data_IF_050893184571
#
_entry.id   IF_050893184571
#
_cell.length_a   1.000
_cell.length_b   1.000
_cell.length_c   1.000
_cell.angle_alpha   90.00
_cell.angle_beta   90.00
_cell.angle_gamma   90.00
#
_symmetry.space_group_name_H-M   'P 1'
#
loop_
_entity.id
_entity.type
_entity.pdbx_description
1 polymer ?
#
# COMPACT_ATOMS: atom_id res chain seq x y z
N UNK A 1 10.47 -11.44 14.76
CA UNK A 1 10.76 -12.79 14.19
C UNK A 1 12.20 -13.07 13.49
N UNK A 2 13.15 -14.01 14.33
CA UNK A 2 14.41 -14.55 13.67
C UNK A 2 14.45 -15.82 13.41
N UNK A 3 14.20 -15.85 12.38
CA UNK A 3 14.41 -17.63 11.79
C UNK A 3 15.74 -18.20 12.51
N UNK A 4 15.63 -19.48 12.16
CA UNK A 4 16.41 -20.72 13.10
C UNK A 4 17.88 -20.44 12.45
N UNK A 5 17.91 -20.10 11.15
CA UNK A 5 18.87 -19.72 10.46
C UNK A 5 19.15 -18.39 9.80
N UNK A 6 19.81 -17.35 10.25
CA UNK A 6 20.09 -16.58 10.01
C UNK A 6 21.02 -16.13 8.88
N UNK A 7 20.88 -16.06 7.63
CA UNK A 7 21.78 -15.85 6.55
C UNK A 7 21.93 -14.29 6.23
N UNK A 8 21.21 -13.14 6.73
CA UNK A 8 21.56 -11.52 6.55
C UNK A 8 21.22 -11.12 7.35
N UNK A 9 22.74 -11.39 8.71
CA UNK A 9 22.07 -10.70 10.04
C UNK A 9 22.20 -9.00 9.98
N UNK A 10 22.22 -8.32 8.97
CA UNK A 10 22.74 -7.08 8.92
C UNK A 10 20.93 -6.38 8.35
N UNK A 11 20.03 -6.93 8.31
CA UNK A 11 19.35 -6.77 7.64
C UNK A 11 17.69 -6.96 8.33
N UNK A 12 16.67 -6.18 8.27
CA UNK A 12 15.19 -6.60 9.13
C UNK A 12 14.08 -6.02 8.09
N UNK A 13 13.14 -6.73 7.83
CA UNK A 13 11.57 -6.17 7.21
C UNK A 13 11.21 -5.57 8.17
N UNK A 14 10.54 -4.53 8.45
CA UNK A 14 9.22 -3.73 8.50
C UNK A 14 7.71 -3.67 8.19
N UNK A 15 7.20 -4.81 8.61
CA UNK A 15 5.65 -5.00 7.80
C UNK A 15 4.74 -4.10 8.71
N UNK A 16 3.88 -2.92 8.35
CA UNK A 16 3.18 -2.56 8.27
C UNK A 16 1.71 -3.01 8.74
N UNK A 17 0.76 -3.53 9.76
CA UNK A 17 -0.23 -4.19 9.39
C UNK A 17 -1.07 -3.75 10.52
N UNK A 18 -2.54 -4.11 10.43
CA UNK A 18 -3.70 -4.04 11.33
C UNK A 18 -3.82 -5.26 11.71
N UNK A 19 -3.33 -6.55 11.52
CA UNK A 19 -3.79 -7.62 12.61
C UNK A 19 -3.32 -8.82 11.85
N UNK A 20 -4.87 -9.73 12.00
CA UNK A 20 -5.25 -10.98 11.55
C UNK A 20 -5.44 -10.97 10.49
N UNK A 21 -5.38 -11.54 9.14
CA UNK A 21 -6.15 -11.45 7.72
C UNK A 21 -6.48 -13.11 8.37
N UNK A 22 -7.69 -13.24 8.25
CA UNK A 22 -8.48 -14.66 8.13
C UNK A 22 -8.22 -15.53 6.58
N UNK A 23 -8.09 -16.81 6.62
CA UNK A 23 -8.72 -17.37 5.46
C UNK A 23 -9.86 -16.91 4.46
N UNK A 24 -10.61 -16.49 4.98
CA UNK A 24 -11.92 -16.27 4.73
C UNK A 24 -12.07 -14.64 4.02
N UNK A 25 -10.73 -14.10 4.43
CA UNK A 25 -10.82 -12.54 3.83
C UNK A 25 -11.13 -12.17 4.99
N UNK A 26 -11.42 -12.07 5.77
CA UNK A 26 -11.66 -10.81 7.25
C UNK A 26 -10.29 -10.56 7.34
N UNK A 27 -10.60 -9.65 8.41
CA UNK A 27 -9.44 -8.43 9.06
C UNK A 27 -9.67 -9.02 10.43
N UNK A 28 -9.33 -9.63 11.48
CA UNK A 28 -9.27 -9.45 12.73
C UNK A 28 -8.45 -8.52 13.51
N UNK A 29 -8.43 -6.94 14.04
CA UNK A 29 -7.31 -6.08 14.24
C UNK A 29 -7.25 -6.31 15.41
N UNK A 30 -5.70 -5.92 15.14
CA UNK A 30 -5.27 -5.64 16.95
C UNK A 30 -4.89 -4.26 17.57
N UNK A 31 -5.41 -4.14 18.31
CA UNK A 31 -5.56 -2.89 19.05
C UNK A 31 -4.83 -2.94 20.50
N UNK A 32 -4.17 -2.04 20.94
CA UNK A 32 -4.11 -2.10 22.06
C UNK A 32 -4.51 -0.87 23.33
N UNK A 33 -5.50 -0.41 22.99
CA UNK A 33 -6.50 0.11 23.63
C UNK A 33 -8.30 -0.20 23.87
N UNK A 34 -9.10 0.17 24.64
CA UNK A 34 -10.23 0.02 24.40
C UNK A 34 -10.72 0.61 22.87
N UNK A 35 -11.60 -1.00 22.38
CA UNK A 35 -11.34 -0.73 20.71
C UNK A 35 -12.77 0.34 20.51
N UNK A 36 -12.88 1.10 19.35
CA UNK A 36 -13.93 1.27 18.63
C UNK A 36 -15.00 0.15 17.86
N UNK A 37 -15.76 0.32 17.86
CA UNK A 37 -16.39 -0.80 16.91
C UNK A 37 -16.59 -0.23 15.58
N UNK A 38 -16.34 0.97 15.60
CA UNK A 38 -16.33 2.21 14.29
C UNK A 38 -15.89 1.13 12.94
N UNK A 39 -16.98 1.12 12.17
CA UNK A 39 -17.04 -0.03 10.47
C UNK A 39 -17.74 -1.44 10.85
N UNK A 40 -17.70 -1.47 12.41
CA UNK A 40 -18.39 -3.42 12.36
C UNK A 40 -16.69 -4.04 11.96
N UNK A 41 -15.55 -3.90 12.22
CA UNK A 41 -14.65 -4.59 11.91
C UNK A 41 -14.39 -5.28 13.93
N UNK A 42 -14.47 -6.47 13.80
CA UNK A 42 -13.74 -7.31 14.67
C UNK A 42 -12.26 -6.92 15.46
N UNK A 43 -12.00 -6.73 16.69
CA UNK A 43 -10.86 -6.57 17.24
C UNK A 43 -10.81 -7.19 18.28
N UNK A 44 -9.23 -7.49 18.71
CA UNK A 44 -8.79 -7.61 19.93
C UNK A 44 -7.96 -6.83 20.49
N UNK A 45 -8.67 -6.20 21.96
CA UNK A 45 -7.55 -5.59 22.09
C UNK A 45 -6.61 -6.13 23.67
N UNK A 46 -5.39 -5.76 23.29
CA UNK A 46 -4.11 -6.72 23.90
C UNK A 46 -3.82 -5.22 25.00
N UNK A 47 -4.20 -5.93 26.36
CA UNK A 47 -3.22 -4.61 27.29
C UNK A 47 -2.58 -6.40 28.05
N UNK A 48 -1.68 -4.99 29.34
CA UNK A 48 -0.73 -5.38 30.19
C UNK A 48 -1.67 -6.46 31.11
N UNK A 49 -2.87 -6.84 31.52
CA UNK A 49 -3.97 -7.68 31.84
C UNK A 49 -4.27 -9.28 31.11
N UNK A 50 -4.13 -8.98 29.61
CA UNK A 50 -5.13 -10.35 28.68
C UNK A 50 -4.06 -10.32 27.82
N UNK A 51 -2.79 -10.21 27.72
CA UNK A 51 -1.66 -10.26 26.74
C UNK A 51 -1.72 -11.47 26.60
N UNK A 52 -1.29 -12.25 27.63
CA UNK A 52 -0.78 -14.23 27.89
C UNK A 52 -1.98 -14.45 27.19
N UNK A 53 -3.44 -14.05 27.87
CA UNK A 53 -4.19 -14.65 27.23
C UNK A 53 -4.49 -14.53 25.62
N UNK A 54 -4.20 -13.97 24.99
CA UNK A 54 -4.27 -13.53 23.62
C UNK A 54 -2.57 -14.04 22.77
N UNK A 55 -1.58 -14.42 23.35
CA UNK A 55 -0.79 -15.47 22.67
C UNK A 55 -1.46 -15.93 21.33
N UNK A 56 -2.46 -16.20 21.31
CA UNK A 56 -3.06 -16.79 19.83
C UNK A 56 -2.91 -16.25 18.64
N UNK A 57 -3.54 -15.06 19.10
CA UNK A 57 -3.96 -13.89 18.47
C UNK A 57 -2.56 -12.98 18.13
N UNK A 58 -1.87 -12.91 18.94
CA UNK A 58 -0.90 -12.59 19.08
C UNK A 58 0.31 -13.24 17.46
N UNK A 59 0.34 -14.22 17.86
CA UNK A 59 0.86 -15.38 16.89
C UNK A 59 0.80 -15.49 15.54
N UNK A 60 -0.66 -14.76 15.55
CA UNK A 60 -1.38 -14.77 14.16
C UNK A 60 -0.80 -13.36 13.50
N UNK A 61 -1.04 -12.42 14.40
CA UNK A 61 -0.85 -11.41 13.62
C UNK A 61 0.69 -10.79 13.26
N UNK A 62 1.38 -12.03 13.37
CA UNK A 62 3.42 -12.21 12.84
C UNK A 62 3.37 -12.87 11.77
N UNK A 63 2.50 -13.53 11.24
CA UNK A 63 2.45 -14.08 10.10
C UNK A 63 2.51 -14.00 8.85
N UNK A 64 2.73 -12.83 8.58
CA UNK A 64 3.07 -12.32 7.61
C UNK A 64 4.74 -11.72 7.49
N UNK A 65 4.77 -11.60 9.09
CA UNK A 65 6.61 -11.15 9.60
C UNK A 65 7.11 -12.30 8.79
N UNK A 66 6.51 -13.54 9.84
CA UNK A 66 7.30 -14.74 9.71
C UNK A 66 7.33 -15.61 8.20
N UNK A 67 6.39 -15.15 7.31
CA UNK A 67 6.41 -15.90 6.01
C UNK A 67 7.76 -14.89 5.27
N UNK A 68 7.57 -13.39 5.71
CA UNK A 68 8.87 -12.71 5.15
C UNK A 68 10.32 -13.22 5.80
N UNK A 69 10.49 -13.57 6.97
CA UNK A 69 11.59 -13.76 7.51
C UNK A 69 12.22 -15.25 7.18
N UNK A 70 11.39 -16.45 6.87
CA UNK A 70 11.26 -17.65 6.48
C UNK A 70 12.06 -17.41 4.92
N UNK A 71 11.34 -16.84 4.12
CA UNK A 71 11.65 -16.43 2.70
C UNK A 71 12.79 -15.65 2.42
N UNK A 72 13.26 -14.55 3.40
CA UNK A 72 14.41 -14.02 3.12
C UNK A 72 15.83 -14.67 3.87
N UNK A 73 15.30 -15.36 4.98
CA UNK A 73 16.84 -16.10 5.71
C UNK A 73 16.96 -14.79 6.78
N UNK A 74 16.11 -13.61 7.02
CA UNK A 74 16.43 -12.55 7.65
C UNK A 74 15.26 -12.60 8.76
N UNK A 75 15.86 -11.52 9.96
CA UNK A 75 14.78 -10.79 10.50
C UNK A 75 13.63 -9.85 9.84
N UNK A 76 12.13 -10.09 10.52
CA UNK A 76 11.43 -9.69 10.63
C UNK A 76 10.61 -9.48 11.65
N UNK A 77 9.96 -8.24 11.70
CA UNK A 77 8.91 -7.55 12.52
C UNK A 77 7.55 -6.90 12.10
N UNK A 78 6.23 -7.37 12.84
CA UNK A 78 5.45 -6.54 12.66
C UNK A 78 5.01 -5.80 13.54
N UNK A 79 5.02 -4.17 12.89
CA UNK A 79 4.45 -2.81 13.27
C UNK A 79 3.02 -2.67 13.72
N UNK A 80 2.27 -3.06 14.29
CA UNK A 80 0.97 -2.77 14.69
C UNK A 80 0.17 -1.53 15.08
N UNK A 81 -0.99 -1.33 14.57
CA UNK A 81 -1.67 -0.12 14.94
C UNK A 81 -1.38 1.07 15.01
N UNK A 82 -1.66 1.53 13.42
CA UNK A 82 -0.29 3.11 13.32
C UNK A 82 -2.25 3.91 12.55
N UNK A 83 -2.18 4.50 13.06
CA UNK A 83 -1.66 5.40 13.96
C UNK A 83 -2.57 4.41 14.94
N UNK A 84 -1.74 4.81 16.39
CA UNK A 84 -2.33 4.24 17.34
C UNK A 84 -3.73 4.90 18.05
N UNK A 85 -4.67 4.43 18.04
CA UNK A 85 -5.88 5.49 18.02
C UNK A 85 -7.05 4.60 19.13
N UNK A 86 -7.94 5.16 19.95
CA UNK A 86 -8.44 6.80 19.59
C UNK A 86 -7.56 7.57 20.33
N UNK A 87 -7.93 8.69 19.56
CA UNK A 87 -7.41 9.83 20.04
C UNK A 87 -8.53 11.50 19.76
N UNK A 88 -8.37 11.86 21.14
CA UNK A 88 -9.94 13.31 21.49
C UNK A 88 -8.11 14.73 21.46
N UNK A 89 -8.95 15.32 20.49
CA UNK A 89 -8.48 16.71 20.62
C UNK A 89 -9.14 18.15 20.84
N UNK A 90 -8.59 18.38 21.65
CA UNK A 90 -9.11 19.52 22.72
C UNK A 90 -9.86 21.10 21.76
N UNK A 91 -9.24 21.01 20.54
CA UNK A 91 -9.39 22.05 19.48
C UNK A 91 -10.88 21.52 18.81
N UNK A 92 -10.86 20.29 18.91
CA UNK A 92 -12.22 19.69 18.00
C UNK A 92 -13.72 20.06 18.78
N UNK A 93 -14.42 20.49 18.01
CA UNK A 93 -15.64 21.34 18.94
C UNK A 93 -16.58 20.28 19.62
N UNK A 94 -16.41 18.95 19.00
CA UNK A 94 -17.05 18.08 19.27
C UNK A 94 -16.38 16.52 20.42
N UNK A 95 -15.34 17.07 20.68
CA UNK A 95 -14.55 16.49 21.43
C UNK A 95 -14.88 14.46 21.72
N UNK A 96 -14.77 14.33 19.84
CA UNK A 96 -15.32 13.08 20.14
C UNK A 96 -14.24 12.15 19.81
N UNK A 97 -13.82 11.16 20.29
CA UNK A 97 -12.53 9.71 20.00
C UNK A 97 -12.77 9.88 18.38
N UNK A 98 -11.56 9.71 17.65
CA UNK A 98 -11.22 9.77 16.30
C UNK A 98 -10.59 8.43 16.56
N UNK A 99 -10.59 7.39 14.99
CA UNK A 99 -9.73 6.07 14.50
C UNK A 99 -9.83 6.14 13.62
N UNK A 100 -8.67 5.62 13.44
CA UNK A 100 -8.12 5.24 11.70
C UNK A 100 -8.43 6.24 10.66
N UNK A 101 -9.16 6.31 9.65
CA UNK A 101 -9.50 7.04 8.86
C UNK A 101 -10.58 8.22 9.06
N UNK A 102 -11.47 8.36 10.55
CA UNK A 102 -11.84 9.37 10.91
C UNK A 102 -10.69 11.02 11.69
N UNK A 103 -9.76 9.90 12.42
CA UNK A 103 -8.26 10.58 12.60
C UNK A 103 -7.29 10.94 11.84
N UNK A 104 -7.02 10.14 10.67
CA UNK A 104 -6.96 10.77 9.28
C UNK A 104 -7.27 12.22 8.16
N UNK A 105 -8.16 12.04 8.41
CA UNK A 105 -9.40 13.07 7.74
C UNK A 105 -9.37 13.97 8.81
N UNK A 106 -9.12 14.00 10.04
CA UNK A 106 -9.67 15.03 11.00
C UNK A 106 -7.74 15.71 10.57
N UNK A 107 -7.13 14.92 10.94
CA UNK A 107 -5.66 15.96 10.68
C UNK A 107 -5.68 16.63 9.72
N UNK A 108 -5.90 15.72 8.08
CA UNK A 108 -6.06 16.47 7.02
C UNK A 108 -6.63 17.77 7.03
N UNK A 109 -7.81 18.43 7.88
CA UNK A 109 -8.78 18.54 7.58
C UNK A 109 -7.69 20.38 8.39
N UNK A 110 -7.32 19.70 9.74
CA UNK A 110 -6.80 20.53 10.64
C UNK A 110 -5.32 21.06 10.02
N UNK A 111 -4.93 20.41 9.41
CA UNK A 111 -3.42 21.19 8.78
C UNK A 111 -3.71 21.87 7.48
N UNK A 112 -5.38 21.78 6.93
CA UNK A 112 -5.29 23.01 6.11
C UNK A 112 -6.10 24.12 6.56
N UNK A 113 -6.59 24.17 7.87
CA UNK A 113 -6.84 25.62 8.37
C UNK A 113 -5.11 25.97 9.33
N UNK A 114 -4.13 25.19 9.69
CA UNK A 114 -2.81 25.72 9.63
C UNK A 114 -1.86 24.96 9.00
N UNK A 115 -1.31 25.63 7.76
CA UNK A 115 -0.44 24.62 6.68
C UNK A 115 0.81 24.92 6.73
N UNK A 116 1.07 25.92 7.81
CA UNK A 116 2.54 25.61 8.04
C UNK A 116 3.03 25.14 9.73
N UNK A 117 1.99 24.39 9.82
CA UNK A 117 2.07 23.37 11.23
C UNK A 117 2.26 21.57 10.41
N UNK A 118 2.80 21.38 9.70
CA UNK A 118 2.88 19.91 9.29
C UNK A 118 3.08 18.87 10.26
N UNK A 119 3.37 19.08 11.51
CA UNK A 119 3.30 17.85 12.70
C UNK A 119 1.82 17.59 12.94
N UNK A 120 0.88 18.37 12.48
CA UNK A 120 -0.45 18.16 12.57
C UNK A 120 -1.11 16.59 11.47
N UNK A 121 0.08 16.48 10.57
CA UNK A 121 -0.58 15.35 9.78
C UNK A 121 -0.24 14.29 10.33
N UNK A 122 -1.16 13.17 10.82
CA UNK A 122 -0.97 11.96 11.35
C UNK A 122 -0.30 11.54 10.93
N UNK A 123 0.20 11.21 9.09
CA UNK A 123 1.13 10.78 8.27
C UNK A 123 2.58 10.34 8.77
N UNK A 124 2.80 11.64 9.40
CA UNK A 124 4.26 11.87 9.67
C UNK A 124 4.58 11.43 10.92
N UNK A 125 3.66 11.42 12.23
CA UNK A 125 3.36 10.60 13.38
C UNK A 125 3.25 8.80 13.01
N UNK A 126 2.49 8.29 11.71
CA UNK A 126 3.00 6.88 11.84
C UNK A 126 4.29 6.37 10.86
N UNK A 127 5.22 7.20 9.98
CA UNK A 127 6.38 7.10 9.43
C UNK A 127 7.38 7.21 10.28
N UNK A 128 7.22 8.71 11.35
CA UNK A 128 8.21 8.44 12.73
C UNK A 128 8.01 7.02 13.20
N UNK A 129 6.63 6.82 13.51
CA UNK A 129 6.89 5.10 14.14
C UNK A 129 7.52 4.00 13.54
N UNK A 130 7.41 3.66 12.62
CA UNK A 130 8.23 2.90 11.52
C UNK A 130 9.32 3.11 11.81
N UNK A 131 9.62 4.52 11.98
CA UNK A 131 11.60 4.44 12.28
C UNK A 131 11.86 4.68 13.43
N UNK A 132 11.41 4.47 14.17
CA UNK A 132 11.39 4.00 15.87
C UNK A 132 11.23 2.58 15.37
N UNK A 133 10.53 2.01 14.87
CA UNK A 133 10.50 0.59 14.89
C UNK A 133 11.80 0.12 14.50
N UNK A 134 12.66 0.75 13.22
CA UNK A 134 13.69 0.45 12.65
C UNK A 134 14.37 0.45 13.61
N UNK A 135 14.63 1.77 14.51
CA UNK A 135 15.72 1.85 15.79
C UNK A 135 15.45 0.61 16.72
N UNK A 136 14.39 0.53 17.39
CA UNK A 136 13.79 -0.76 17.90
C UNK A 136 14.47 -2.02 17.84
N UNK A 137 14.23 -2.38 16.62
CA UNK A 137 15.08 -3.97 16.04
C UNK A 137 16.31 -3.54 15.95
N UNK A 138 16.80 -2.52 15.53
CA UNK A 138 18.61 -2.38 15.58
C UNK A 138 19.01 -2.65 17.22
N UNK A 139 18.49 -1.93 17.90
CA UNK A 139 18.65 -2.31 19.23
C UNK A 139 18.53 -3.54 19.85
N UNK A 140 17.65 -4.24 19.71
CA UNK A 140 17.46 -5.48 20.17
C UNK A 140 18.30 -6.44 19.20
N UNK A 141 18.65 -6.58 17.94
CA UNK A 141 19.47 -6.96 17.41
C UNK A 141 20.67 -7.31 17.53
N UNK A 142 21.29 -5.84 18.29
CA UNK A 142 22.05 -5.49 18.51
C UNK A 142 22.70 -7.37 19.60
N UNK A 143 21.96 -7.70 20.35
CA UNK A 143 22.24 -8.56 21.35
C UNK A 143 22.22 -9.92 20.95
N UNK A 144 22.03 -10.37 19.58
CA UNK A 144 21.55 -11.12 18.70
C UNK A 144 23.74 -11.87 18.14
N UNK A 145 23.69 -13.42 18.03
CA UNK A 145 24.79 -13.74 17.60
C UNK A 145 25.13 -13.02 16.41
N UNK A 146 24.29 -12.25 15.17
CA UNK A 146 24.00 -11.94 14.16
C UNK A 146 24.79 -10.47 14.04
N UNK A 147 24.93 -9.44 15.11
CA UNK A 147 25.09 -8.31 15.70
C UNK A 147 23.76 -7.63 15.05
N UNK A 148 23.78 -6.18 15.17
CA UNK A 148 22.69 -5.52 14.61
C UNK A 148 22.30 -5.05 13.37
N UNK A 149 21.04 -5.24 12.75
CA UNK A 149 21.00 -4.68 11.62
C UNK A 149 21.09 -3.11 11.46
N UNK A 150 21.31 -2.80 10.10
CA UNK A 150 21.49 -1.53 8.91
C UNK A 150 20.68 -1.12 7.95
N UNK A 151 20.32 -2.78 7.43
CA UNK A 151 19.55 -2.36 6.42
C UNK A 151 17.90 -2.93 6.47
N UNK A 152 17.28 -1.64 5.88
CA UNK A 152 15.52 -2.74 6.30
C UNK A 152 14.95 -2.57 4.64
N UNK A 153 14.08 -3.30 5.05
CA UNK A 153 12.74 -3.82 3.82
C UNK A 153 11.79 -3.19 4.69
N UNK A 154 10.62 -2.11 4.25
CA UNK A 154 9.58 -1.77 4.85
C UNK A 154 8.17 -2.49 3.80
N UNK A 155 7.55 -2.78 4.27
CA UNK A 155 5.83 -2.92 3.24
C UNK A 155 4.54 -2.35 4.33
N UNK A 156 3.86 -2.71 3.78
CA UNK A 156 2.39 -2.06 4.49
C UNK A 156 1.35 -1.73 3.23
N UNK A 157 0.04 -1.82 3.36
CA UNK A 157 -0.79 -1.58 2.38
C UNK A 157 -2.01 -0.72 3.06
N UNK A 158 -3.08 0.34 1.83
CA UNK A 158 -3.56 1.12 2.32
C UNK A 158 -3.21 1.88 2.87
N UNK A 159 -3.97 3.30 3.88
CA UNK A 159 -3.16 4.27 4.39
C UNK A 159 -1.57 3.86 5.42
N UNK A 160 -1.19 2.53 5.76
CA UNK A 160 0.06 1.79 5.97
C UNK A 160 0.98 2.28 4.61
N UNK A 161 0.77 2.03 3.69
CA UNK A 161 1.74 2.25 2.50
C UNK A 161 1.89 3.72 2.23
N UNK A 162 1.42 4.64 2.95
CA UNK A 162 1.18 6.41 2.66
C UNK A 162 2.48 6.12 4.06
N UNK A 163 2.55 5.33 5.23
CA UNK A 163 3.43 5.49 5.96
C UNK A 163 4.91 4.86 5.68
N UNK A 164 4.67 3.63 4.50
CA UNK A 164 5.73 3.16 3.63
C UNK A 164 6.30 4.06 3.23
N UNK A 165 5.43 4.92 2.07
CA UNK A 165 6.71 5.84 1.45
C UNK A 165 7.17 7.10 1.95
N UNK A 166 6.47 7.59 3.10
CA UNK A 166 6.93 8.38 3.68
C UNK A 166 8.24 8.05 4.70
N UNK A 167 8.15 6.89 5.47
CA UNK A 167 9.18 6.37 6.39
C UNK A 167 10.81 6.05 5.01
N UNK A 168 10.23 5.51 3.90
CA UNK A 168 11.52 5.35 2.50
C UNK A 168 11.78 6.39 2.39
N UNK A 169 11.16 7.64 2.16
CA UNK A 169 11.99 8.94 1.29
C UNK A 169 12.84 9.33 2.83
N UNK A 170 12.10 9.46 4.01
CA UNK A 170 12.69 10.00 5.08
C UNK A 170 14.24 9.52 5.77
N UNK A 171 14.22 8.07 5.60
CA UNK A 171 15.38 7.16 6.14
C UNK A 171 16.32 6.11 5.38
N UNK A 172 17.29 6.63 5.02
CA UNK A 172 18.28 6.11 4.36
C UNK A 172 18.54 4.65 4.66
N UNK A 173 18.43 4.26 5.78
CA UNK A 173 18.28 2.42 6.21
C UNK A 173 17.50 1.58 5.05
N UNK A 174 16.09 2.64 4.44
CA UNK A 174 15.22 1.57 3.91
C UNK A 174 15.74 1.66 2.28
N UNK A 175 16.11 -0.28 2.46
CA UNK A 175 16.41 -0.44 1.08
C UNK A 175 15.44 -1.28 -0.32
N UNK A 176 14.96 -1.46 0.38
CA UNK A 176 13.61 -1.80 -0.11
C UNK A 176 12.16 -1.36 0.35
N UNK A 177 11.09 -1.73 -0.80
CA UNK A 177 9.59 -1.03 -0.06
C UNK A 177 8.57 -2.11 -1.25
N UNK A 178 7.64 -2.60 0.02
CA UNK A 178 6.48 -2.63 -0.81
C UNK A 178 5.51 -2.17 -0.52
N UNK A 179 5.53 -0.69 -0.92
CA UNK A 179 3.55 -0.57 -0.40
C UNK A 179 2.23 -0.94 -1.36
N UNK A 180 1.61 -1.00 -0.75
CA UNK A 180 -0.36 -1.66 -1.60
C UNK A 180 -1.06 -1.25 -1.34
N UNK A 181 -2.31 -1.21 -2.37
CA UNK A 181 -3.05 -0.33 -2.41
C UNK A 181 -3.38 0.70 -2.03
N UNK A 182 -2.66 2.12 -2.45
CA UNK A 182 -2.85 2.96 -1.94
C UNK A 182 -2.51 4.25 -2.98
N UNK A 183 -3.51 4.92 -3.38
CA UNK A 183 -3.54 5.99 -4.69
C UNK A 183 -2.33 6.80 -4.48
N UNK A 184 -1.83 7.30 -5.78
CA UNK A 184 -0.95 8.50 -5.72
C UNK A 184 -1.77 9.68 -6.52
N UNK A 185 -1.92 11.23 -6.22
CA UNK A 185 -2.89 11.79 -6.13
C UNK A 185 -4.29 11.44 -5.93
N UNK A 186 -4.52 10.75 -4.97
CA UNK A 186 -5.59 10.19 -4.84
C UNK A 186 -6.61 11.45 -3.90
N UNK A 187 -6.35 12.46 -3.35
CA UNK A 187 -7.41 13.48 -2.62
C UNK A 187 -6.88 14.67 -4.41
N UNK A 188 -6.06 15.01 -5.28
CA UNK A 188 -6.39 15.74 -6.24
C UNK A 188 -6.71 15.55 -7.83
N UNK A 189 -6.63 14.13 -7.72
CA UNK A 189 -7.05 13.68 -9.53
C UNK A 189 -8.79 13.53 -9.22
N UNK A 190 -8.90 13.29 -8.40
CA UNK A 190 -10.80 13.26 -8.33
C UNK A 190 -11.49 14.75 -8.49
N UNK A 191 -12.07 14.85 -9.68
CA UNK A 191 -13.08 15.82 -10.29
C UNK A 191 -14.03 15.92 -9.84
N UNK A 192 -14.07 16.60 -8.46
CA UNK A 192 -15.11 17.57 -8.29
C UNK A 192 -14.84 18.95 -9.04
N UNK A 193 -15.68 19.48 -9.09
CA UNK A 193 -16.19 21.04 -9.52
C UNK A 193 -15.58 22.06 -8.08
N UNK A 194 -14.52 21.98 -7.51
CA UNK A 194 -14.19 22.52 -6.39
C UNK A 194 -13.69 23.85 -7.20
N UNK A 195 -14.88 24.81 -6.07
CA UNK A 195 -14.39 26.05 -6.80
C UNK A 195 -13.19 26.62 -6.84
N UNK A 196 -12.23 27.46 -7.60
CA UNK A 196 -11.38 27.73 -7.13
C UNK A 196 -11.06 29.02 -6.03
N UNK A 197 -10.23 29.07 -5.66
CA UNK A 197 -9.25 30.25 -4.99
C UNK A 197 -10.14 30.20 -3.45
N UNK A 198 -10.85 31.67 -3.07
CA UNK A 198 -11.97 31.77 -1.43
C UNK A 198 -12.58 31.18 -1.32
N UNK A 199 -14.14 30.75 -2.73
CA UNK A 199 -14.86 30.18 -2.41
C UNK A 199 -14.42 28.49 -2.26
N UNK A 200 -13.56 27.43 -2.80
CA UNK A 200 -12.98 26.23 -2.24
C UNK A 200 -12.85 26.09 -0.44
N UNK A 201 -12.23 27.92 0.27
CA UNK A 201 -11.79 27.65 1.00
C UNK A 201 -13.28 27.32 1.90
N UNK A 202 -14.27 28.34 1.90
CA UNK A 202 -15.78 28.89 2.21
C UNK A 202 -16.21 27.48 2.27
N UNK A 203 -16.50 26.64 0.71
CA UNK A 203 -17.54 25.24 0.77
C UNK A 203 -16.81 24.79 1.72
N UNK A 204 -15.12 23.81 1.85
CA UNK A 204 -14.44 23.38 2.11
C UNK A 204 -14.61 23.37 3.89
N UNK A 205 -14.77 24.81 4.61
CA UNK A 205 -15.29 24.83 6.08
C UNK A 205 -16.55 24.74 6.03
N UNK A 206 -17.41 25.18 5.42
CA UNK A 206 -18.81 24.77 5.16
C UNK A 206 -18.94 23.10 5.26
N UNK A 207 -18.56 22.76 4.57
CA UNK A 207 -18.70 20.92 4.25
C UNK A 207 -18.00 20.31 5.71
N UNK A 208 -16.60 20.51 6.02
CA UNK A 208 -16.03 20.56 7.57
C UNK A 208 -17.30 20.61 8.41
N UNK A 209 -17.75 21.46 8.56
CA UNK A 209 -19.13 21.69 9.81
C UNK A 209 -20.20 20.99 9.68
N UNK A 210 -20.26 20.39 8.71
CA UNK A 210 -21.22 19.62 8.28
C UNK A 210 -21.46 18.38 8.64
N UNK A 211 -19.89 17.68 8.54
CA UNK A 211 -19.27 16.34 8.71
C UNK A 211 -19.54 16.38 10.03
N UNK A 212 -18.59 17.03 10.97
CA UNK A 212 -18.90 16.46 12.33
C UNK A 212 -19.73 16.08 12.84
N UNK A 213 -21.18 16.29 12.85
CA UNK A 213 -21.34 16.04 13.58
C UNK A 213 -22.59 14.60 12.82
N UNK A 214 -22.06 14.12 12.02
CA UNK A 214 -22.91 13.31 11.83
C UNK A 214 -22.21 11.65 11.44
N UNK A 215 -22.42 10.45 11.31
CA UNK A 215 -21.89 9.78 11.15
C UNK A 215 -21.63 9.30 9.24
N UNK A 216 -20.57 9.18 9.16
CA UNK A 216 -20.78 9.11 7.01
C UNK A 216 -21.45 8.11 6.60
N UNK A 217 -21.97 8.47 5.27
CA UNK A 217 -21.72 6.60 4.52
C UNK A 217 -21.18 6.21 3.99
N UNK A 218 -20.38 6.75 3.68
CA UNK A 218 -19.00 5.89 3.00
C UNK A 218 -17.71 6.80 3.71
N UNK A 219 -16.38 6.15 3.33
CA UNK A 219 -15.00 6.80 4.05
C UNK A 219 -14.87 7.97 3.15
N UNK A 220 -15.46 7.85 1.85
CA UNK A 220 -15.18 9.11 1.01
C UNK A 220 -15.65 10.41 1.35
N UNK A 221 -16.73 10.07 1.89
CA UNK A 221 -17.14 11.46 2.67
C UNK A 221 -16.48 11.98 3.88
N UNK A 222 -15.96 11.34 4.41
CA UNK A 222 -14.67 11.85 5.78
C UNK A 222 -13.79 12.55 4.62
N UNK A 223 -13.02 12.44 3.61
CA UNK A 223 -12.13 13.10 3.29
C UNK A 223 -13.08 14.16 1.62
N UNK A 224 -14.38 14.54 1.95
CA UNK A 224 -15.36 15.20 1.27
C UNK A 224 -14.74 16.73 1.79
N UNK A 225 -14.46 17.22 2.81
CA UNK A 225 -13.81 18.53 3.13
C UNK A 225 -12.24 18.81 2.56
N UNK A 226 -11.84 17.57 2.31
CA UNK A 226 -10.31 17.48 1.75
C UNK A 226 -10.42 17.78 0.36
N UNK A 227 -10.91 16.85 -0.05
CA UNK A 227 -11.42 16.55 -2.13
C UNK A 227 -11.99 18.16 -1.86
N UNK A 228 -12.77 18.92 -1.86
CA UNK A 228 -13.10 20.33 -1.98
C UNK A 228 -12.61 21.23 -1.72
N UNK A 229 -10.80 20.90 -1.66
CA UNK A 229 -9.99 21.69 -0.85
C UNK A 229 -8.77 21.64 -1.96
N UNK A 230 -8.93 20.53 -3.05
CA UNK A 230 -8.30 20.12 -3.69
C UNK A 230 -6.89 21.17 -4.64
N UNK A 231 -7.69 22.16 -5.32
CA UNK A 231 -6.87 23.52 -5.62
C UNK A 231 -5.83 24.82 -4.76
N UNK A 232 -6.57 24.53 -3.14
CA UNK A 232 -5.80 25.32 -2.85
C UNK A 232 -4.80 25.20 -2.33
N UNK A 233 -3.73 26.38 -2.51
CA UNK A 233 -2.45 26.68 -1.44
C UNK A 233 -2.01 25.13 -0.23
N UNK A 234 -3.14 25.44 0.65
CA UNK A 234 -2.56 24.51 1.54
C UNK A 234 -3.09 23.08 1.14
N UNK A 235 -3.71 22.92 0.27
CA UNK A 235 -3.94 21.29 -0.22
C UNK A 235 -2.48 21.19 -0.78
N UNK A 236 -1.92 22.07 -1.82
CA UNK A 236 -0.71 21.65 -2.65
C UNK A 236 0.51 21.37 -1.36
N UNK A 237 0.52 22.33 -0.38
CA UNK A 237 1.33 21.58 0.47
C UNK A 237 1.20 20.66 1.35
N UNK A 238 -0.14 19.94 1.67
CA UNK A 238 -0.17 18.91 2.25
C UNK A 238 0.12 17.71 1.65
N UNK A 239 -0.01 18.25 -0.27
CA UNK A 239 0.16 16.98 -1.02
C UNK A 239 1.64 16.85 -1.22
N UNK A 240 2.57 17.79 -0.74
CA UNK A 240 3.93 17.93 -1.18
C UNK A 240 4.82 16.85 0.04
N UNK A 241 3.64 16.61 1.38
CA UNK A 241 4.21 15.59 2.44
C UNK A 241 3.62 14.27 2.30
N UNK A 242 1.82 13.97 1.95
CA UNK A 242 1.80 13.12 1.95
C UNK A 242 1.91 12.31 0.88
N UNK A 243 1.65 12.78 -0.26
CA UNK A 243 1.39 12.12 -1.70
C UNK A 243 2.83 11.63 -2.35
N UNK A 244 3.24 10.51 -2.91
CA UNK A 244 4.54 9.70 -3.04
C UNK A 244 4.68 10.31 -4.44
N UNK A 245 3.74 10.73 -5.15
CA UNK A 245 4.19 11.50 -6.43
C UNK A 245 4.87 13.07 -6.37
N UNK A 246 4.71 13.80 -5.07
CA UNK A 246 5.38 14.51 -4.97
C UNK A 246 6.77 14.66 -4.53
N UNK A 247 7.22 13.54 -3.69
CA UNK A 247 8.73 13.20 -3.46
C UNK A 247 9.23 11.99 -4.00
N UNK A 248 8.52 11.54 -5.12
CA UNK A 248 9.01 10.20 -5.63
C UNK A 248 10.78 10.49 -6.05
N UNK A 249 11.17 11.46 -6.23
CA UNK A 249 12.68 11.37 -6.35
C UNK A 249 13.49 11.04 -5.54
N UNK A 250 12.82 10.80 -3.96
CA UNK A 250 13.51 10.25 -3.00
C UNK A 250 13.85 8.62 -3.21
N UNK A 251 12.43 8.27 -3.81
CA UNK A 251 12.38 6.96 -4.10
C UNK A 251 13.28 5.95 -4.60
N UNK A 252 14.41 6.12 -4.47
CA UNK A 252 15.23 5.38 -5.05
C UNK A 252 15.82 4.18 -5.21
N UNK A 253 15.13 3.44 -3.99
CA UNK A 253 15.17 1.91 -3.93
C UNK A 253 14.56 1.34 -4.72
N UNK A 254 15.24 -0.19 -5.05
CA UNK A 254 13.95 -1.17 -5.39
C UNK A 254 12.22 -0.98 -4.75
N UNK A 255 11.54 -1.87 -5.56
CA UNK A 255 10.67 -0.91 -4.97
C UNK A 255 9.44 -2.26 -5.61
N UNK A 256 8.27 -2.22 -4.93
CA UNK A 256 7.22 -3.51 -5.58
C UNK A 256 5.86 -2.75 -5.24
N UNK A 257 5.09 -2.09 -5.98
CA UNK A 257 4.07 -1.20 -6.18
C UNK A 257 2.79 -1.99 -6.28
N UNK A 258 1.82 -2.81 -5.22
CA UNK A 258 1.08 -4.20 -5.49
C UNK A 258 -0.07 -3.17 -5.32
N UNK A 259 -1.97 -3.23 -6.23
CA UNK A 259 -2.75 -3.24 -6.49
C UNK A 259 -3.67 -4.32 -6.12
N UNK A 260 -5.37 -4.06 -6.19
CA UNK A 260 -6.32 -5.03 -5.97
C UNK A 260 -6.94 -4.74 -7.31
N UNK A 261 -7.58 -5.90 -8.14
CA UNK A 261 -8.44 -5.63 -9.23
C UNK A 261 -9.92 -6.18 -9.07
N UNK A 262 -10.16 -5.74 -7.53
CA UNK A 262 -11.42 -6.49 -6.96
C UNK A 262 -11.72 -5.00 -5.82
N UNK A 263 -10.46 -4.10 -5.29
CA UNK A 263 -10.61 -2.93 -4.83
C UNK A 263 -11.71 -2.03 -4.29
N UNK A 264 -12.34 -2.62 -3.29
CA UNK A 264 -13.63 -1.98 -3.09
C UNK A 264 -13.94 -0.61 -2.19
N UNK A 265 -12.54 -0.35 -1.98
CA UNK A 265 -12.00 0.97 -1.10
C UNK A 265 -11.91 1.75 -2.39
N UNK A 266 -10.72 1.26 -2.80
CA UNK A 266 -10.22 2.41 -4.56
C UNK A 266 -10.75 1.51 -5.85
N UNK A 267 -11.42 2.11 -6.36
CA UNK A 267 -12.09 1.79 -7.45
C UNK A 267 -10.44 1.91 -8.73
N UNK A 268 -11.03 1.42 -9.57
CA UNK A 268 -10.13 1.20 -11.20
C UNK A 268 -9.87 2.52 -11.23
N UNK A 269 -10.70 3.24 -10.85
CA UNK A 269 -10.06 5.11 -11.09
C UNK A 269 -8.46 5.44 -10.39
N UNK A 270 -7.63 4.52 -10.08
CA UNK A 270 -6.98 4.96 -9.52
C UNK A 270 -5.72 4.29 -10.28
N UNK A 271 -5.88 3.25 -11.09
CA UNK A 271 -5.21 2.95 -12.05
C UNK A 271 -4.38 4.05 -12.40
N UNK A 272 -5.02 4.67 -13.91
CA UNK A 272 -4.41 6.10 -14.31
C UNK A 272 -3.20 6.62 -13.77
N UNK A 273 -3.65 6.96 -12.20
CA UNK A 273 -2.73 7.31 -11.25
C UNK A 273 -1.52 6.76 -11.45
N UNK A 274 -1.41 5.33 -11.09
CA UNK A 274 -0.28 4.43 -11.14
C UNK A 274 0.21 4.35 -12.42
N UNK A 275 -0.37 4.39 -13.63
CA UNK A 275 -0.39 4.41 -14.95
C UNK A 275 1.08 6.04 -15.13
N UNK A 276 0.38 6.74 -14.68
CA UNK A 276 1.29 8.29 -14.64
C UNK A 276 2.74 7.94 -13.99
N UNK A 277 2.27 7.63 -12.67
CA UNK A 277 3.49 7.69 -11.76
C UNK A 277 4.32 6.90 -11.70
N UNK A 278 4.10 5.44 -11.71
CA UNK A 278 5.23 4.11 -11.54
C UNK A 278 6.32 4.19 -12.32
N UNK A 279 5.89 4.64 -13.42
CA UNK A 279 7.08 5.17 -15.02
C UNK A 279 7.83 5.87 -14.24
N UNK A 280 7.99 7.18 -13.93
CA UNK A 280 8.49 8.25 -13.48
C UNK A 280 9.08 8.00 -12.14
N UNK A 281 9.13 6.98 -11.25
CA UNK A 281 9.41 6.88 -10.05
C UNK A 281 10.89 5.78 -10.41
N UNK A 282 12.13 6.66 -9.28
CA UNK A 282 13.63 6.49 -9.91
C UNK A 282 13.99 4.96 -9.40
N UNK A 283 15.00 4.22 -10.26
CA UNK A 283 15.59 3.08 -9.65
C UNK A 283 14.21 1.65 -10.07
N UNK A 284 14.51 0.68 -9.52
CA UNK A 284 13.44 0.06 -10.35
C UNK A 284 12.49 -0.43 -9.40
N UNK A 285 11.50 -0.38 -10.20
CA UNK A 285 10.01 -0.36 -9.98
C UNK A 285 8.86 -1.58 -10.22
N UNK A 286 8.57 -2.52 -9.17
CA UNK A 286 8.29 -3.83 -10.53
C UNK A 286 6.76 -3.08 -9.79
N UNK A 287 5.63 -3.25 -10.37
CA UNK A 287 4.02 -3.09 -10.38
C UNK A 287 3.70 -4.54 -10.69
N UNK A 288 2.18 -4.65 -9.77
CA UNK A 288 1.36 -6.36 -9.61
C UNK A 288 0.20 -5.73 -9.53
N UNK A 289 -0.93 -5.90 -9.99
CA UNK A 289 -2.07 -5.71 -9.95
C UNK A 289 -2.54 -7.58 -9.83
N UNK A 290 -3.29 -7.38 -8.25
CA UNK A 290 -3.78 -9.05 -7.99
C UNK A 290 -4.85 -9.16 -8.59
N UNK A 291 -5.37 -9.93 -9.28
CA UNK A 291 -6.28 -10.81 -9.32
C UNK A 291 -7.50 -11.25 -8.45
N UNK A 292 -8.86 -11.17 -8.59
CA UNK A 292 -9.74 -12.20 -7.59
C UNK A 292 -8.94 -11.54 -5.94
N UNK A 293 -8.94 -10.24 -5.99
CA UNK A 293 -7.98 -9.77 -4.79
C UNK A 293 -8.97 -8.25 -4.00
N UNK A 294 -9.26 -8.18 -2.82
CA UNK A 294 -10.17 -7.65 -2.37
C UNK A 294 -8.92 -6.49 -1.51
N UNK A 295 -9.41 -4.85 -0.93
CA UNK A 295 -8.28 -4.21 -0.72
C UNK A 295 -7.04 -5.16 0.70
N UNK A 296 -7.96 -5.37 1.12
CA UNK A 296 -7.23 -6.38 2.67
C UNK A 296 -6.28 -7.49 2.51
N UNK A 297 -7.24 -8.09 1.16
CA UNK A 297 -6.16 -9.16 0.93
C UNK A 297 -4.80 -8.87 0.35
N UNK A 298 -5.09 -7.93 -0.40
CA UNK A 298 -3.48 -7.52 -0.94
C UNK A 298 -2.22 -7.93 -0.41
N UNK A 299 -1.98 -7.65 1.13
CA UNK A 299 -0.70 -7.60 1.75
C UNK A 299 -0.54 -9.40 1.90
N UNK A 300 -1.89 -10.23 1.68
CA UNK A 300 -1.52 -11.57 1.80
C UNK A 300 -1.38 -12.43 0.55
N UNK A 301 -1.86 -11.37 -0.39
CA UNK A 301 -1.68 -12.05 -1.90
C UNK A 301 -0.73 -11.73 -2.83
N UNK A 302 -0.06 -11.07 -2.78
CA UNK A 302 1.40 -10.53 -2.96
C UNK A 302 2.27 -10.71 -2.21
N UNK A 303 2.49 -11.24 -0.65
CA UNK A 303 3.31 -11.64 0.11
C UNK A 303 4.24 -12.66 -0.52
N UNK A 304 4.35 -13.11 -1.15
CA UNK A 304 5.09 -14.24 -1.99
C UNK A 304 6.17 -13.16 -3.34
N UNK A 305 5.71 -11.92 -3.77
CA UNK A 305 6.23 -11.36 -4.47
C UNK A 305 7.28 -10.48 -3.75
N UNK A 306 6.64 -9.94 -2.80
CA UNK A 306 7.34 -8.71 -1.61
C UNK A 306 8.21 -9.89 -1.18
N UNK A 307 8.05 -11.02 -0.72
CA UNK A 307 9.41 -11.39 0.08
C UNK A 307 10.42 -12.11 -1.13
N UNK A 308 9.91 -12.20 -2.04
CA UNK A 308 11.20 -12.35 -3.26
C UNK A 308 12.03 -11.01 -3.69
N UNK A 309 10.94 -9.95 -3.94
CA UNK A 309 11.80 -8.49 -3.45
C UNK A 309 12.89 -8.25 -2.86
N UNK A 310 12.35 -8.50 -1.62
CA UNK A 310 13.41 -8.36 -0.43
C UNK A 310 14.64 -9.54 -0.15
N UNK A 311 14.41 -10.79 -0.85
CA UNK A 311 14.85 -12.01 -0.77
C UNK A 311 16.07 -11.26 -2.07
N UNK A 312 15.39 -11.03 -3.34
CA UNK A 312 16.52 -10.46 -4.16
C UNK A 312 17.66 -9.43 -3.84
N UNK A 313 16.97 -8.11 -3.11
CA UNK A 313 17.80 -7.12 -2.86
C UNK A 313 18.71 -7.23 -1.75
N UNK A 314 18.49 -8.52 -0.70
CA UNK A 314 19.46 -9.08 -0.07
C UNK A 314 20.52 -10.11 -1.31
N UNK A 315 20.16 -10.42 -2.16
CA UNK A 315 21.30 -11.54 -2.93
C UNK A 315 22.02 -10.37 -3.86
N UNK A 316 21.40 -8.86 -4.34
CA UNK A 316 22.09 -7.63 -4.67
C UNK A 316 21.45 -7.84 -6.59
N UNK A 317 20.44 -8.96 -6.57
CA UNK A 317 20.19 -9.20 -7.89
C UNK A 317 18.84 -8.15 -7.81
N UNK A 318 18.96 -7.73 -9.34
CA UNK A 318 17.68 -6.44 -10.13
C UNK A 318 16.38 -7.43 -10.32
N UNK A 319 15.17 -7.45 -9.38
CA UNK A 319 13.90 -8.12 -10.23
C UNK A 319 13.41 -7.44 -11.74
N UNK A 320 13.22 -8.97 -12.28
CA UNK A 320 12.27 -8.29 -13.67
C UNK A 320 11.07 -7.56 -13.54
N UNK A 321 10.97 -6.65 -14.52
CA UNK A 321 9.62 -5.62 -14.60
C UNK A 321 8.71 -5.90 -15.67
N UNK A 322 8.12 -5.15 -15.93
CA UNK A 322 7.20 -5.40 -17.07
C UNK A 322 6.94 -3.52 -17.59
N UNK A 323 7.19 -2.98 -18.46
CA UNK A 323 6.57 -2.00 -19.58
C UNK A 323 5.61 -2.20 -20.25
N UNK A 324 4.39 -1.73 -19.72
CA UNK A 324 3.25 -1.58 -20.20
C UNK A 324 2.93 -0.77 -21.10
N UNK A 325 1.94 -0.97 -22.18
CA UNK A 325 1.10 0.36 -23.50
C UNK A 325 0.05 0.03 -23.65
N UNK A 326 -0.20 0.63 -24.29
CA UNK A 326 -2.49 0.73 -24.34
C UNK A 326 -2.37 1.00 -26.02
N UNK A 327 -2.57 0.34 -27.13
CA UNK A 327 -3.30 0.45 -28.56
C UNK A 327 -4.53 0.27 -29.06
N UNK A 328 -5.12 2.15 -28.02
CA UNK A 328 -6.47 2.23 -27.62
C UNK A 328 -6.98 1.90 -29.58
N UNK A 329 -6.80 2.28 -30.48
CA UNK A 329 -7.36 1.93 -31.96
C UNK A 329 -7.05 0.43 -32.07
N UNK A 330 -6.19 -0.14 -31.32
CA UNK A 330 -6.32 -1.86 -31.52
C UNK A 330 -7.27 -2.86 -30.33
N UNK A 331 -7.86 -1.74 -29.56
CA UNK A 331 -7.89 -2.64 -28.20
C UNK A 331 -6.70 -3.70 -27.53
N UNK A 332 -5.75 -3.22 -28.24
CA UNK A 332 -4.41 -4.05 -27.55
C UNK A 332 -3.40 -3.65 -26.06
N UNK A 333 -3.65 -4.39 -25.04
CA UNK A 333 -2.21 -4.30 -24.11
C UNK A 333 -1.27 -5.29 -24.77
N UNK A 334 0.06 -4.17 -24.25
CA UNK A 334 1.37 -4.80 -24.89
C UNK A 334 2.10 -5.11 -23.14
N UNK A 335 2.74 -6.11 -22.84
CA UNK A 335 3.41 -6.14 -21.67
C UNK A 335 4.85 -6.57 -22.15
N UNK A 336 5.78 -5.84 -22.30
CA UNK A 336 7.33 -5.68 -22.21
C UNK A 336 8.08 -6.00 -20.91
N UNK A 337 8.38 -7.40 -21.13
CA UNK A 337 9.97 -7.33 -19.83
C UNK A 337 10.53 -6.51 -19.88
N UNK A 338 10.80 -5.63 -19.02
CA UNK A 338 12.32 -5.05 -19.18
C UNK A 338 13.10 -5.38 -17.63
N UNK A 339 14.45 -5.06 -17.78
CA UNK A 339 15.33 -5.73 -17.16
C UNK A 339 16.45 -6.69 -17.94
N UNK A 340 17.00 -7.72 -17.09
CA UNK A 340 17.75 -8.99 -16.84
C UNK A 340 16.26 -9.71 -17.86
N UNK A 341 16.49 -9.87 -18.89
CA UNK A 341 15.74 -11.19 -20.03
C UNK A 341 16.07 -12.11 -20.27
N UNK A 342 17.49 -12.77 -19.38
CA UNK A 342 17.66 -14.69 -19.47
C UNK A 342 16.83 -14.85 -18.45
N UNK A 343 16.28 -13.92 -17.23
CA UNK A 343 15.28 -14.60 -16.12
C UNK A 343 13.61 -14.59 -17.06
N UNK A 344 13.63 -16.03 -17.83
CA UNK A 344 12.39 -16.13 -18.39
C UNK A 344 11.06 -16.41 -17.63
N UNK A 345 9.93 -16.07 -17.85
CA UNK A 345 8.93 -16.08 -16.73
C UNK A 345 8.51 -17.48 -17.02
N UNK A 346 7.76 -18.05 -16.24
CA UNK A 346 7.18 -19.71 -15.98
C UNK A 346 6.03 -19.28 -16.72
N UNK A 347 4.89 -18.65 -16.63
CA UNK A 347 4.08 -18.23 -16.92
C UNK A 347 3.70 -16.87 -17.68
N UNK A 348 2.99 -16.49 -18.50
CA UNK A 348 2.44 -15.19 -19.04
C UNK A 348 0.58 -15.09 -18.92
N UNK A 349 0.20 -14.65 -18.38
CA UNK A 349 -1.36 -15.01 -18.74
C UNK A 349 -2.35 -13.22 -18.92
N UNK A 350 -2.98 -13.51 -19.65
CA UNK A 350 -4.41 -12.40 -19.21
C UNK A 350 -5.00 -12.45 -18.51
N UNK A 351 -5.08 -11.29 -17.80
CA UNK A 351 -6.72 -11.93 -16.84
C UNK A 351 -7.68 -10.45 -17.07
N UNK A 352 -8.98 -10.70 -17.10
CA UNK A 352 -10.37 -10.40 -17.60
C UNK A 352 -10.83 -9.90 -16.79
N UNK A 353 -11.43 -9.04 -16.18
CA UNK A 353 -13.14 -9.14 -15.85
C UNK A 353 -13.26 -7.79 -15.94
N UNK A 354 -14.48 -7.58 -15.21
CA UNK A 354 -15.70 -6.21 -14.96
C UNK A 354 -14.58 -4.66 -15.24
N UNK A 355 -15.00 -3.78 -15.71
CA UNK A 355 -14.82 -2.41 -15.81
C UNK A 355 -15.15 -1.60 -14.25
N UNK A 356 -16.42 -2.11 -14.04
CA UNK A 356 -16.98 -0.91 -12.98
C UNK A 356 -18.03 -2.08 -11.92
N UNK A 357 -17.48 -3.56 -12.00
CA UNK A 357 -18.15 -4.03 -11.14
C UNK A 357 -16.82 -4.91 -9.89
N UNK A 358 -16.67 -4.16 -8.89
CA UNK A 358 -15.38 -5.01 -8.20
C UNK A 358 -15.78 -6.03 -7.34
N UNK A 359 -17.13 -6.31 -7.53
CA UNK A 359 -17.37 -7.73 -7.12
C UNK A 359 -17.29 -9.19 -8.00
N UNK A 360 -16.93 -8.84 -9.58
CA UNK A 360 -17.07 -9.52 -10.64
C UNK A 360 -15.36 -10.40 -10.29
N UNK A 361 -15.78 -11.50 -10.71
CA UNK A 361 -14.46 -12.28 -11.51
C UNK A 361 -13.49 -12.06 -12.31
N UNK A 362 -12.09 -12.08 -11.86
CA UNK A 362 -11.72 -12.08 -13.06
C UNK A 362 -11.08 -13.62 -13.51
N UNK A 363 -10.92 -13.97 -14.89
CA UNK A 363 -10.49 -14.81 -15.41
C UNK A 363 -9.13 -14.44 -16.04
N UNK A 364 -8.59 -15.84 -15.79
CA UNK A 364 -7.56 -15.96 -17.01
C UNK A 364 -7.44 -16.35 -18.02
N UNK A 365 -6.12 -16.30 -19.12
CA UNK A 365 -6.12 -16.62 -20.44
C UNK A 365 -4.91 -16.80 -20.78
N UNK A 366 -4.38 -17.81 -20.86
CA UNK A 366 -2.49 -17.86 -20.91
C UNK A 366 -2.59 -17.64 -22.50
N UNK A 367 -1.48 -16.60 -22.38
CA UNK A 367 -0.25 -16.20 -23.32
C UNK A 367 0.81 -16.51 -23.35
N UNK A 368 0.75 -18.34 -23.76
CA UNK A 368 2.47 -18.89 -24.18
C UNK A 368 2.99 -18.61 -25.07
N UNK A 369 2.65 -17.19 -25.93
CA UNK A 369 3.75 -16.92 -27.57
C UNK A 369 3.96 -15.61 -27.44
N UNK A 370 4.97 -15.02 -26.83
CA UNK A 370 5.68 -13.96 -26.83
C UNK A 370 6.43 -14.26 -28.38
N UNK A 371 6.41 -12.25 -28.64
CA UNK A 371 7.60 -12.41 -29.44
C UNK A 371 9.17 -11.83 -28.77
N UNK A 372 9.60 -12.86 -28.44
CA UNK A 372 10.80 -12.36 -27.57
C UNK A 372 10.24 -12.49 -26.01
N UNK A 373 10.88 -11.05 -25.79
CA UNK A 373 10.29 -10.34 -24.23
C UNK A 373 9.17 -9.83 -23.94
N UNK A 374 8.21 -10.07 -25.38
CA UNK A 374 7.26 -9.12 -25.32
C UNK A 374 5.70 -10.22 -25.60
N UNK A 375 4.76 -9.71 -25.02
CA UNK A 375 3.50 -10.50 -25.24
C UNK A 375 2.47 -9.49 -25.42
N UNK A 376 1.48 -9.53 -26.27
CA UNK A 376 0.30 -8.63 -26.72
C UNK A 376 -1.16 -9.38 -26.69
N UNK A 377 -2.00 -8.71 -26.15
CA UNK A 377 -3.60 -8.91 -25.98
C UNK A 377 -3.93 -8.16 -26.29
N UNK A 378 -5.39 -8.46 -27.01
CA UNK A 378 -6.77 -7.60 -27.76
C UNK A 378 -7.51 -7.39 -26.56
N UNK A 379 -8.10 -6.99 -25.59
CA UNK A 379 -9.17 -6.87 -24.72
C UNK A 379 -10.69 -7.46 -25.57
N UNK A 380 -11.31 -8.03 -24.53
CA UNK A 380 -12.14 -8.71 -25.15
C UNK A 380 -13.70 -7.42 -25.04
N UNK A 381 -14.08 -7.16 -26.20
CA UNK A 381 -14.87 -6.44 -26.31
C UNK A 381 -16.20 -7.33 -26.41
N UNK A 382 -17.22 -6.74 -24.84
CA UNK A 382 -18.65 -6.80 -24.70
C UNK A 382 -19.89 -5.67 -25.33
N UNK A 383 -20.75 -6.28 -26.35
CA UNK A 383 -21.79 -4.64 -26.55
C UNK A 383 -22.78 -4.48 -25.42
N UNK A 384 -22.56 -5.12 -23.86
CA UNK A 384 -23.70 -5.15 -23.09
C UNK A 384 -22.54 -4.92 -21.58
N UNK A 385 -21.02 -5.15 -21.68
CA UNK A 385 -20.20 -5.17 -20.54
C UNK A 385 -19.46 -4.54 -21.05
N UNK A 386 -18.85 -3.42 -19.82
CA UNK A 386 -17.16 -2.87 -19.81
C UNK A 386 -16.33 -4.16 -19.39
N UNK A 387 -14.96 -4.13 -20.26
CA UNK A 387 -14.24 -5.56 -19.14
C UNK A 387 -12.99 -4.35 -19.45
N UNK A 388 -11.81 -4.93 -18.63
CA UNK A 388 -11.06 -4.54 -17.88
C UNK A 388 -9.90 -5.60 -18.29
N UNK A 389 -8.56 -5.52 -18.84
CA UNK A 389 -7.88 -6.94 -18.77
C UNK A 389 -5.95 -6.24 -18.47
N UNK A 390 -5.82 -6.77 -17.56
CA UNK A 390 -4.07 -6.60 -17.60
C UNK A 390 -3.33 -7.99 -17.98
N UNK A 391 -2.29 -7.78 -18.12
CA UNK A 391 -0.68 -8.76 -18.38
C UNK A 391 -0.42 -9.50 -17.34
N UNK A 392 -0.14 -10.48 -16.41
CA UNK A 392 0.80 -10.99 -15.38
C UNK A 392 1.76 -11.70 -16.56
N UNK A 393 3.32 -11.30 -15.95
CA UNK A 393 4.13 -12.31 -15.91
C UNK A 393 4.53 -12.71 -14.33
N UNK A 394 4.68 -14.29 -14.61
CA UNK A 394 5.41 -15.27 -13.11
C UNK A 394 6.59 -15.64 -13.26
N UNK A 395 7.85 -15.34 -12.59
CA UNK A 395 8.64 -15.65 -12.39
C UNK A 395 9.35 -16.49 -11.32
N UNK A 396 10.21 -17.85 -11.71
CA UNK A 396 10.77 -17.66 -10.60
C UNK A 396 11.99 -16.70 -10.04
N UNK A 397 12.34 -16.16 -8.80
CA UNK A 397 13.50 -14.93 -8.72
C UNK A 397 13.02 -14.49 -7.35
N UNK A 398 14.13 -14.18 -6.52
CA UNK A 398 15.44 -14.19 -7.04
C UNK A 398 16.21 -15.65 -7.60
N UNK A 399 15.45 -16.34 -6.49
CA UNK A 399 16.28 -18.43 -6.87
C UNK A 399 14.97 -18.71 -6.75
N UNK A 400 15.16 -20.55 -6.80
CA UNK A 400 13.97 -21.60 -7.21
C UNK A 400 13.61 -21.72 -6.11
N UNK A 401 12.46 -21.35 -5.91
CA UNK A 401 11.41 -21.49 -5.37
C UNK A 401 10.45 -19.88 -5.02
N UNK A 402 10.91 -19.51 -5.23
CA UNK A 402 10.52 -17.88 -4.69
C UNK A 402 9.40 -17.68 -6.44
N UNK A 403 8.47 -16.65 -5.69
CA UNK A 403 7.41 -16.62 -6.93
C UNK A 403 7.43 -15.11 -6.62
N UNK A 404 7.53 -14.20 -7.96
CA UNK A 404 7.77 -13.40 -8.56
C UNK A 404 6.67 -13.18 -9.36
N UNK A 405 5.47 -12.31 -9.28
CA UNK A 405 4.89 -11.95 -9.74
C UNK A 405 4.97 -9.85 -10.38
N UNK A 406 4.51 -9.77 -11.78
CA UNK A 406 4.72 -8.47 -12.09
C UNK A 406 3.62 -8.73 -13.24
N UNK A 407 2.92 -7.16 -13.01
CA UNK A 407 2.18 -7.28 -14.84
C UNK A 407 2.61 -5.74 -14.95
N UNK A 408 1.20 -5.54 -16.42
CA UNK A 408 0.90 -4.07 -16.46
C UNK A 408 -0.04 -3.82 -15.51
N UNK A 409 -0.58 -2.09 -16.30
CA UNK A 409 -1.64 -1.95 -15.31
C UNK A 409 -2.66 -2.02 -16.45
N UNK A 410 -4.09 -1.97 -15.54
CA UNK A 410 -5.31 -2.30 -16.30
C UNK A 410 -5.72 -1.14 -17.30
N UNK A 411 -6.39 -2.02 -18.81
CA UNK A 411 -6.84 -1.49 -19.67
C UNK A 411 -7.93 -1.69 -19.80
N UNK A 412 -9.21 -0.79 -20.78
CA UNK A 412 -10.33 -0.98 -20.85
C UNK A 412 -10.64 -1.92 -22.47
#
# INVERSE_FOLDING_TARGET
IVPDVVEFGDWATVVLDFGVNNPDGSLLRIDNRETDHWLGMDSVEIDSHVLLQRLPQLKACVQKAAYIAARTGAPAASLQDLPNSPEVFATDPLRLPRYADLLKAFSYQDFLDHPEEPERLVDLADAKAVVRAMDAIQAFTAGLPTGAVRRFGVTGYSKLATATYIAAAADSRVKAMAPMAIGMHALSDGAYDAPEGHSATIAARAARRATYGKQPNSWKDLYLPVRVSANTPEMKKMMQIIDPANFKERLTMPKLVATAANDRVLSQDFEPQYERIVPQMPGVTAYLNVPNCDHDEVIVKSLPTSAALFRGVLLGRTPPTVASSWRGALGTIIAKQVGDTDIRPLAVRRWDGPLLDNNGPWASVPLPNGNGTTWSSRVPTSPFEQHASFIELEFEWPEPGHRFHVSTMEYP
#
